data_IF_090137318243
#
_entry.id   IF_090137318243
#
_cell.length_a   1.000
_cell.length_b   1.000
_cell.length_c   1.000
_cell.angle_alpha   90.00
_cell.angle_beta   90.00
_cell.angle_gamma   90.00
#
_symmetry.space_group_name_H-M   'P 1'
#
loop_
_entity.id
_entity.type
_entity.pdbx_description
1 polymer ?
#
# COMPACT_ATOMS: atom_id res chain seq x y z
N UNK A 1 7.35 27.22 -11.59
CA UNK A 1 8.23 26.75 -12.76
C UNK A 1 9.38 25.39 -11.76
N UNK A 2 9.01 24.14 -11.81
CA UNK A 2 9.30 23.13 -11.67
C UNK A 2 9.06 22.06 -12.40
N UNK A 3 9.36 21.69 -13.40
CA UNK A 3 9.10 20.40 -13.64
C UNK A 3 10.44 19.98 -14.46
N UNK A 4 11.66 20.52 -13.91
CA UNK A 4 12.79 19.64 -13.61
C UNK A 4 13.45 19.05 -12.32
N UNK A 5 12.44 19.25 -11.08
CA UNK A 5 12.35 17.81 -10.57
C UNK A 5 11.94 16.31 -10.71
N UNK A 6 10.55 16.43 -11.18
CA UNK A 6 10.14 15.47 -11.81
C UNK A 6 10.83 14.49 -12.78
N UNK A 7 11.28 14.77 -13.55
CA UNK A 7 11.85 14.48 -14.33
C UNK A 7 13.38 13.22 -14.24
N UNK A 8 13.98 14.13 -13.21
CA UNK A 8 15.07 13.70 -12.83
C UNK A 8 14.92 12.38 -11.93
N UNK A 9 13.91 12.90 -10.96
CA UNK A 9 13.38 11.10 -10.74
C UNK A 9 13.00 10.82 -11.14
N UNK A 10 11.83 10.79 -12.54
CA UNK A 10 10.94 10.01 -13.08
C UNK A 10 12.31 8.17 -13.55
N UNK A 11 13.02 8.32 -13.63
CA UNK A 11 13.47 7.23 -14.46
C UNK A 11 14.21 5.82 -13.02
N UNK A 12 13.69 6.40 -11.85
CA UNK A 12 14.26 5.47 -10.94
C UNK A 12 12.49 5.39 -10.25
N UNK A 13 11.84 6.22 -10.14
CA UNK A 13 10.40 6.21 -9.54
C UNK A 13 9.72 4.98 -10.41
N UNK A 14 9.43 4.92 -11.66
CA UNK A 14 9.11 4.07 -12.85
C UNK A 14 9.02 2.89 -12.33
N UNK A 15 10.76 1.80 -12.56
CA UNK A 15 10.55 0.98 -12.17
C UNK A 15 10.39 0.28 -10.61
N UNK A 16 10.77 0.93 -9.78
CA UNK A 16 9.99 0.51 -8.21
C UNK A 16 8.13 0.55 -8.58
N UNK A 17 7.12 1.58 -8.85
CA UNK A 17 5.66 1.76 -9.17
C UNK A 17 5.62 0.38 -9.74
N UNK A 18 6.48 -0.16 -10.85
CA UNK A 18 6.39 -0.77 -11.61
C UNK A 18 6.60 -2.42 -11.23
N UNK A 19 7.62 -2.56 -9.86
CA UNK A 19 7.05 -3.65 -9.15
C UNK A 19 5.85 -4.03 -8.05
N UNK A 20 5.99 -2.62 -7.58
CA UNK A 20 4.48 -3.04 -6.52
C UNK A 20 3.64 -3.11 -7.65
N UNK A 21 3.21 -2.69 -8.41
CA UNK A 21 2.35 -3.34 -9.40
C UNK A 21 2.26 -4.69 -9.70
N UNK A 22 3.35 -5.18 -9.69
CA UNK A 22 3.13 -6.77 -10.04
C UNK A 22 3.24 -6.87 -8.47
N UNK A 23 3.30 -7.17 -7.75
CA UNK A 23 3.52 -7.56 -6.18
C UNK A 23 2.15 -7.70 -5.79
N UNK A 24 1.53 -6.40 -6.51
CA UNK A 24 -0.25 -6.08 -6.20
C UNK A 24 -1.07 -7.24 -7.49
N UNK A 25 -0.64 -7.07 -8.16
CA UNK A 25 -1.18 -8.18 -9.45
C UNK A 25 -1.01 -9.54 -9.24
N UNK A 26 0.31 -10.26 -8.24
CA UNK A 26 0.85 -11.75 -7.90
C UNK A 26 -0.29 -11.82 -6.68
N UNK A 27 -0.77 -10.54 -5.70
CA UNK A 27 -1.79 -10.98 -4.79
C UNK A 27 -3.10 -10.84 -5.24
N UNK A 28 -3.24 -10.46 -6.28
CA UNK A 28 -4.71 -10.66 -6.78
C UNK A 28 -4.90 -11.99 -7.64
N UNK A 29 -4.34 -12.13 -8.47
CA UNK A 29 -4.09 -13.44 -8.60
C UNK A 29 -4.02 -14.82 -7.82
N UNK A 30 -3.38 -14.89 -6.76
CA UNK A 30 -3.06 -16.01 -5.85
C UNK A 30 -4.33 -16.30 -4.81
N UNK A 31 -5.36 -14.84 -4.78
CA UNK A 31 -6.40 -15.12 -3.90
C UNK A 31 -8.23 -15.83 -4.62
N UNK A 32 -7.70 -16.99 -5.13
CA UNK A 32 -9.24 -17.48 -5.39
C UNK A 32 -9.75 -17.70 -3.95
N UNK A 33 -10.31 -17.35 -3.33
CA UNK A 33 -11.31 -17.34 -2.15
C UNK A 33 -11.07 -17.17 -0.74
N UNK A 34 -9.69 -16.86 -0.72
CA UNK A 34 -9.27 -15.98 1.10
C UNK A 34 -9.56 -14.81 1.09
N UNK A 35 -10.35 -14.49 2.02
CA UNK A 35 -10.34 -13.51 3.50
C UNK A 35 -9.66 -12.08 3.37
N UNK A 36 -10.93 -11.39 3.69
CA UNK A 36 -10.54 -9.81 3.91
C UNK A 36 -9.36 -9.59 4.97
N UNK A 37 -8.91 -10.11 5.41
CA UNK A 37 -7.50 -9.47 6.46
C UNK A 37 -6.04 -9.40 5.71
N UNK A 38 -5.87 -10.76 4.72
CA UNK A 38 -4.72 -10.20 3.79
C UNK A 38 -4.97 -8.97 2.69
N UNK A 39 -5.99 -8.66 1.90
CA UNK A 39 -5.84 -7.31 1.71
C UNK A 39 -5.80 -6.31 2.22
N UNK A 40 -5.95 -6.44 3.19
CA UNK A 40 -5.47 -4.83 4.57
C UNK A 40 -3.92 -4.97 4.26
N UNK A 41 -3.49 -6.28 4.85
CA UNK A 41 -2.14 -6.52 4.60
C UNK A 41 -1.36 -5.95 3.57
N UNK A 42 -1.69 -6.23 2.27
CA UNK A 42 -1.38 -5.50 1.21
C UNK A 42 -1.52 -3.56 1.00
N UNK A 43 -2.60 -3.63 1.39
CA UNK A 43 -2.82 -1.91 1.74
C UNK A 43 -2.09 -1.47 2.52
N UNK A 44 -1.78 -1.91 3.51
CA UNK A 44 -0.63 -1.57 4.23
C UNK A 44 0.85 -1.50 4.12
N UNK A 45 1.35 -2.30 2.90
CA UNK A 45 2.60 -2.39 3.01
C UNK A 45 2.35 -1.66 1.51
N UNK A 46 1.65 -1.26 0.67
CA UNK A 46 1.64 -0.02 -0.57
C UNK A 46 1.26 1.22 0.21
N UNK A 47 0.81 1.18 1.42
CA UNK A 47 1.02 2.72 2.83
C UNK A 47 2.24 3.29 3.19
N UNK A 48 2.94 1.88 3.03
CA UNK A 48 4.69 2.25 3.96
C UNK A 48 5.67 2.47 2.54
N UNK A 49 5.24 1.92 1.63
CA UNK A 49 6.04 2.20 0.41
C UNK A 49 5.65 3.87 -0.24
N UNK A 50 4.66 3.72 -0.47
CA UNK A 50 4.30 5.29 -0.01
C UNK A 50 4.69 6.52 0.33
N UNK A 51 5.03 5.90 1.79
CA UNK A 51 6.18 6.72 2.19
C UNK A 51 7.27 6.80 2.41
N UNK A 52 7.87 5.50 2.08
CA UNK A 52 9.32 5.62 1.54
C UNK A 52 9.75 6.25 0.42
N UNK A 53 8.64 5.98 -0.81
CA UNK A 53 8.84 7.15 -1.39
C UNK A 53 8.50 8.61 -2.12
N UNK A 54 7.81 9.26 -0.38
CA UNK A 54 7.81 10.45 -0.21
C UNK A 54 6.66 10.78 -0.94
N UNK A 55 5.70 9.56 -1.10
CA UNK A 55 4.35 9.82 -2.16
C UNK A 55 3.45 11.00 -0.97
N UNK A 56 3.25 10.46 0.36
CA UNK A 56 3.08 10.97 1.57
C UNK A 56 3.60 11.66 2.32
N UNK A 57 3.12 12.33 3.47
CA UNK A 57 4.15 12.66 4.67
C UNK A 57 3.55 11.77 5.50
N UNK A 58 4.00 11.88 6.70
CA UNK A 58 4.02 10.89 7.87
C UNK A 58 2.70 11.06 8.63
N UNK A 59 1.98 12.29 8.52
CA UNK A 59 0.74 12.54 9.26
C UNK A 59 -0.39 11.61 8.20
N UNK A 60 -0.20 12.17 7.24
CA UNK A 60 -1.53 11.42 6.07
C UNK A 60 -0.85 9.54 6.47
N UNK A 61 0.58 9.03 6.52
CA UNK A 61 0.69 7.53 6.97
C UNK A 61 -0.07 7.17 7.63
N UNK A 62 0.14 7.89 8.89
CA UNK A 62 -0.21 7.49 10.41
C UNK A 62 -1.43 7.63 10.67
N UNK A 63 -2.51 8.60 9.91
CA UNK A 63 -4.21 8.37 9.69
C UNK A 63 -4.88 7.39 8.86
N UNK A 64 -3.64 7.07 7.61
CA UNK A 64 -4.21 6.25 6.95
C UNK A 64 -4.39 4.54 7.38
N UNK A 65 -3.14 4.56 8.02
CA UNK A 65 -2.66 3.39 8.87
C UNK A 65 -3.45 2.99 9.84
N UNK A 66 -3.60 4.10 11.16
CA UNK A 66 -5.00 3.55 12.09
C UNK A 66 -6.25 3.10 11.18
N UNK A 67 -6.51 3.44 10.57
CA UNK A 67 -8.21 3.42 9.38
C UNK A 67 -7.87 1.75 9.03
N UNK A 68 -6.63 1.31 8.43
CA UNK A 68 -6.03 0.31 8.18
C UNK A 68 -6.35 -0.89 9.20
N UNK A 69 -5.58 -0.82 9.95
CA UNK A 69 -5.43 -1.39 11.47
C UNK A 69 -6.87 -1.88 12.36
N UNK A 70 -7.62 -0.64 12.50
CA UNK A 70 -8.71 -1.00 12.94
C UNK A 70 -10.04 -1.15 11.99
N UNK A 71 -10.25 -1.61 10.35
CA UNK A 71 -10.49 -2.86 10.00
C UNK A 71 -10.06 -3.92 9.75
N UNK A 72 -8.59 -4.30 10.02
CA UNK A 72 -8.36 -5.61 10.29
C UNK A 72 -8.77 -6.05 11.60
N UNK A 73 -8.71 -5.70 13.00
CA UNK A 73 -9.35 -5.72 14.21
C UNK A 73 -10.33 -6.32 13.83
N UNK A 74 -11.73 -5.27 13.39
CA UNK A 74 -12.93 -5.73 12.95
C UNK A 74 -13.17 -7.05 12.68
N UNK A 75 -12.27 -7.39 11.67
CA UNK A 75 -12.45 -8.51 10.85
C UNK A 75 -12.00 -9.98 11.61
N UNK A 76 -11.14 -9.41 12.48
CA UNK A 76 -10.37 -10.29 13.52
C UNK A 76 -11.16 -10.92 14.51
N UNK A 77 -12.31 -10.10 14.72
CA UNK A 77 -12.90 -10.33 15.84
C UNK A 77 -14.51 -10.83 15.29
N UNK A 78 -14.34 -10.21 14.11
CA UNK A 78 -15.72 -11.04 13.53
C UNK A 78 -15.39 -12.77 13.06
N UNK A 79 -13.95 -13.08 13.02
CA UNK A 79 -13.52 -14.22 12.63
C UNK A 79 -13.86 -15.36 13.80
N UNK A 80 -13.67 -14.99 14.78
CA UNK A 80 -12.96 -15.58 16.07
C UNK A 80 -14.20 -15.62 17.33
N UNK A 81 -15.65 -15.71 16.56
CA UNK A 81 -17.06 -15.75 16.72
C UNK A 81 -17.36 -16.50 15.95
#
# INVERSE_FOLDING_TARGET
MSILGTVLTAPVLGPIKGLLWLARTIEEQANGELYDPDKIRGELAELELALELKQIDAREYDRQEELLLKRLREIREATND
#
